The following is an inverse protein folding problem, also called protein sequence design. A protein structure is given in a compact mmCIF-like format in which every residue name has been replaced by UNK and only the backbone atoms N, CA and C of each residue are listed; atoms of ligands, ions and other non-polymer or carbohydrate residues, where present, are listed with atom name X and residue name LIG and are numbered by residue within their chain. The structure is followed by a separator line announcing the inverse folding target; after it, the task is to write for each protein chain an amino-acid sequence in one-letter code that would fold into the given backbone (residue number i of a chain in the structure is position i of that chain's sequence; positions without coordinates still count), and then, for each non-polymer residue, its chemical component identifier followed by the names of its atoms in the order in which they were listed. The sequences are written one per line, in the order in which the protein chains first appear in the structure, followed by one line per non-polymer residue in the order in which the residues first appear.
data_IF_079060667013
#
_entry.id   IF_079060667013
#
_cell.length_a   1.000
_cell.length_b   1.000
_cell.length_c   1.000
_cell.angle_alpha   90.00
_cell.angle_beta   90.00
_cell.angle_gamma   90.00
#
_symmetry.space_group_name_H-M   'P 1'
#
loop_
_entity.id
_entity.type
_entity.pdbx_description
1 polymer ?
#
# COMPACT_ATOMS: atom_id res chain seq x y z
N UNK A 1 21.41 16.71 3.51
CA UNK A 1 20.81 17.18 2.54
C UNK A 1 19.69 15.70 2.18
N UNK A 2 18.75 15.35 2.94
CA UNK A 2 17.65 14.33 3.12
C UNK A 2 17.05 14.14 1.63
N UNK A 3 16.90 13.69 0.82
CA UNK A 3 16.07 13.39 -0.38
C UNK A 3 14.39 12.95 0.44
N UNK A 4 13.58 13.00 0.59
CA UNK A 4 12.29 12.73 1.13
C UNK A 4 11.60 11.21 0.08
N UNK A 5 12.06 10.09 0.66
CA UNK A 5 10.81 9.43 -0.65
C UNK A 5 9.59 9.81 -1.02
N UNK A 6 9.12 9.93 -2.27
CA UNK A 6 7.74 10.23 -2.33
C UNK A 6 6.76 9.13 -2.96
N UNK A 7 5.64 9.41 -3.26
CA UNK A 7 4.87 8.43 -4.06
C UNK A 7 5.53 7.28 -5.07
N UNK A 8 6.29 7.96 -5.92
CA UNK A 8 6.52 7.20 -7.19
C UNK A 8 7.58 5.94 -6.31
N UNK A 9 8.47 6.57 -5.49
CA UNK A 9 9.59 5.98 -4.85
C UNK A 9 9.21 4.80 -4.25
N UNK A 10 7.37 5.15 -3.10
CA UNK A 10 6.86 4.18 -2.84
C UNK A 10 6.28 3.26 -3.54
N UNK A 11 5.90 3.43 -4.89
CA UNK A 11 5.15 2.20 -6.07
C UNK A 11 6.41 1.70 -6.48
N UNK A 12 7.44 1.74 -6.63
CA UNK A 12 8.77 1.29 -7.33
C UNK A 12 9.06 0.25 -5.85
N UNK A 13 9.51 0.56 -4.56
CA UNK A 13 9.33 -0.29 -3.64
C UNK A 13 8.27 -1.54 -3.82
N UNK A 14 6.90 -1.20 -3.25
CA UNK A 14 5.76 -1.85 -3.34
C UNK A 14 5.81 -3.21 -4.57
N UNK A 15 6.09 -1.93 -5.94
CA UNK A 15 6.18 -3.53 -7.18
C UNK A 15 7.41 -4.37 -6.91
N UNK A 16 8.52 -3.92 -6.33
CA UNK A 16 9.91 -4.86 -6.35
C UNK A 16 9.92 -5.91 -4.84
N UNK A 17 8.99 -5.51 -3.85
CA UNK A 17 8.80 -6.09 -3.03
C UNK A 17 7.83 -7.63 -3.78
N UNK A 18 6.73 -7.07 -3.93
CA UNK A 18 5.41 -8.09 -4.45
C UNK A 18 6.72 -9.22 -5.54
N UNK A 19 7.85 -8.41 -6.59
CA UNK A 19 8.10 -8.94 -7.95
C UNK A 19 9.14 -10.22 -6.89
N UNK A 20 9.55 -9.86 -5.58
CA UNK A 20 10.19 -10.53 -5.07
C UNK A 20 9.32 -11.96 -4.29
N UNK A 21 7.97 -12.06 -3.85
CA UNK A 21 6.93 -12.70 -2.91
C UNK A 21 6.73 -11.98 -1.84
N UNK A 22 7.69 -11.04 -1.41
CA UNK A 22 7.28 -10.41 -0.27
C UNK A 22 6.23 -9.23 0.21
N UNK A 23 5.14 -10.40 0.64
CA UNK A 23 3.69 -9.64 0.32
C UNK A 23 3.78 -8.59 1.41
N UNK A 24 3.95 -9.45 3.06
CA UNK A 24 3.86 -8.60 4.19
C UNK A 24 4.96 -7.12 4.17
N UNK A 25 5.86 -7.21 3.32
CA UNK A 25 6.90 -5.76 2.91
C UNK A 25 6.02 -4.91 2.43
N UNK A 26 5.58 -5.29 1.23
CA UNK A 26 4.69 -4.49 0.36
C UNK A 26 3.47 -4.04 1.54
N UNK A 27 3.08 -4.77 2.29
CA UNK A 27 2.08 -3.81 2.79
C UNK A 27 2.30 -3.08 3.61
N UNK A 28 3.57 -3.56 4.53
CA UNK A 28 4.24 -2.12 5.51
C UNK A 28 4.71 -1.23 4.98
N UNK A 29 5.01 -1.40 3.41
CA UNK A 29 5.41 0.01 2.72
C UNK A 29 3.79 0.88 2.37
N UNK A 30 2.50 0.35 2.10
CA UNK A 30 1.93 0.58 2.01
C UNK A 30 1.06 1.49 3.50
N UNK A 31 1.50 1.06 4.44
CA UNK A 31 0.73 1.45 5.85
C UNK A 31 1.93 2.82 5.87
N UNK A 32 3.21 2.36 5.99
CA UNK A 32 4.19 4.14 6.17
C UNK A 32 3.94 5.23 5.22
N UNK A 33 3.46 4.89 4.10
CA UNK A 33 2.89 6.04 2.82
C UNK A 33 1.77 6.39 3.56
N UNK A 34 0.90 6.13 4.57
CA UNK A 34 -0.12 6.56 5.09
C UNK A 34 0.06 7.74 6.28
N UNK A 35 1.50 7.13 7.09
CA UNK A 35 1.86 7.39 8.19
C UNK A 35 2.55 9.20 8.15
N UNK A 36 2.97 9.02 6.70
CA UNK A 36 3.79 10.03 6.16
C UNK A 36 3.31 11.44 5.28
N UNK A 37 1.52 11.05 5.20
CA UNK A 37 0.87 12.05 4.88
C UNK A 37 0.50 11.55 3.05
N UNK A 38 1.32 10.30 2.73
CA UNK A 38 1.33 9.77 1.24
C UNK A 38 -0.12 9.10 1.00
N UNK A 39 -1.21 9.41 0.37
CA UNK A 39 -2.02 8.90 0.28
C UNK A 39 -1.63 7.60 -1.07
N UNK A 40 -1.32 6.26 -0.61
CA UNK A 40 -1.56 4.86 -1.70
C UNK A 40 -2.78 5.49 -2.83
N UNK A 41 -1.92 5.28 -3.86
CA UNK A 41 -2.99 5.25 -4.92
C UNK A 41 -3.16 4.01 -5.34
N UNK A 42 -4.09 4.09 -6.56
CA UNK A 42 -4.54 2.82 -7.58
C UNK A 42 -3.35 2.12 -8.16
N UNK A 43 -2.31 2.42 -8.39
CA UNK A 43 -1.24 2.13 -8.34
C UNK A 43 -0.34 1.36 -7.34
N UNK A 44 -0.27 2.02 -6.16
CA UNK A 44 0.26 1.18 -5.02
C UNK A 44 -0.51 -0.19 -4.79
N UNK A 45 -1.92 -0.21 -4.73
CA UNK A 45 -2.97 -1.33 -3.98
C UNK A 45 -3.12 -1.96 -5.04
N UNK A 46 -3.47 -1.54 -6.50
CA UNK A 46 -3.17 -2.20 -7.98
C UNK A 46 -2.16 -3.86 -8.19
N UNK A 47 -0.94 -2.96 -7.55
CA UNK A 47 0.37 -3.68 -7.74
C UNK A 47 0.20 -4.67 -6.83
N UNK A 48 0.00 -4.58 -5.47
CA UNK A 48 -0.18 -6.05 -4.24
C UNK A 48 -1.46 -6.85 -4.90
N UNK A 49 -2.81 -6.02 -5.04
CA UNK A 49 -3.90 -7.16 -5.24
C UNK A 49 -3.72 -7.67 -6.74
N UNK A 50 -3.17 -7.46 -7.96
CA UNK A 50 -2.41 -8.13 -9.25
C UNK A 50 -1.98 -9.34 -9.13
N UNK A 51 -0.89 -9.16 -7.66
CA UNK A 51 0.27 -10.08 -7.72
C UNK A 51 -0.16 -11.11 -6.87
N UNK A 52 -0.96 -10.90 -5.98
CA UNK A 52 -1.81 -11.83 -5.33
C UNK A 52 -2.71 -12.74 -5.63
N UNK A 53 -3.66 -11.88 -6.63
CA UNK A 53 -4.25 -12.84 -7.48
C UNK A 53 -3.51 -13.59 -8.64
N UNK A 54 -2.39 -12.92 -8.97
CA UNK A 54 -1.65 -14.03 -10.31
C UNK A 54 -1.28 -15.08 -9.17
N UNK A 55 -0.33 -14.92 -8.11
CA UNK A 55 -0.01 -15.74 -7.39
C UNK A 55 -1.18 -17.26 -6.69
N UNK A 56 -2.42 -16.84 -6.74
CA UNK A 56 -3.40 -17.74 -6.29
C UNK A 56 -3.78 -17.52 -5.38
N UNK A 57 -3.69 -16.16 -4.98
CA UNK A 57 -3.94 -15.78 -3.38
C UNK A 57 -5.28 -15.09 -3.17
N UNK A 58 -6.51 -15.30 -3.57
CA UNK A 58 -7.43 -14.08 -3.78
C UNK A 58 -7.84 -13.60 -2.77
N UNK A 59 -7.42 -14.79 -1.34
CA UNK A 59 -8.18 -14.48 -0.17
C UNK A 59 -7.17 -13.13 0.61
N UNK A 60 -5.89 -13.10 0.34
CA UNK A 60 -4.76 -11.97 0.31
C UNK A 60 -5.08 -10.94 -0.56
N UNK A 61 -5.69 -11.15 -1.64
CA UNK A 61 -6.12 -10.22 -2.55
C UNK A 61 -7.18 -9.11 -2.33
N UNK A 62 -8.38 -10.17 -1.99
CA UNK A 62 -9.60 -9.73 -1.32
C UNK A 62 -9.52 -8.50 -0.40
N UNK A 63 -8.47 -8.86 0.97
CA UNK A 63 -8.51 -8.58 2.17
C UNK A 63 -7.68 -7.07 1.64
N UNK A 64 -6.88 -6.99 1.56
CA UNK A 64 -6.26 -5.98 0.61
C UNK A 64 -7.39 -5.00 -0.07
N UNK A 65 -7.63 -5.39 -0.54
CA UNK A 65 -9.10 -4.55 -1.44
C UNK A 65 -9.80 -4.39 -0.42
N UNK A 66 -10.45 -5.13 0.63
CA UNK A 66 -11.58 -4.02 1.74
C UNK A 66 -10.57 -3.27 2.23
N UNK A 67 -9.44 -3.46 2.30
CA UNK A 67 -8.42 -2.08 3.50
C UNK A 67 -8.75 -0.96 2.50
N UNK A 68 -8.30 -0.88 1.39
CA UNK A 68 -8.38 -0.06 0.48
C UNK A 68 -10.05 0.93 0.61
N UNK A 69 -10.96 0.14 0.84
CA UNK A 69 -12.42 0.96 0.87
C UNK A 69 -12.58 1.40 2.11
N UNK A 70 -11.96 0.93 3.48
CA UNK A 70 -12.18 0.91 4.43
C UNK A 70 -11.22 2.07 4.47
N UNK A 71 -10.02 2.28 4.21
CA UNK A 71 -9.08 3.47 5.13
C UNK A 71 -9.32 4.82 3.94
N UNK A 72 -9.99 4.96 3.17
CA UNK A 72 -10.66 5.89 2.55
C UNK A 72 -11.43 7.36 3.70
N UNK A 73 -11.96 6.55 4.57
CA UNK A 73 -12.76 6.90 5.43
C UNK A 73 -11.86 7.16 6.86
N UNK A 74 -11.17 6.29 7.54
CA UNK A 74 -10.03 6.28 8.99
C UNK A 74 -9.17 7.50 8.77
N UNK A 75 -9.03 7.99 7.95
CA UNK A 75 -7.54 8.83 8.16
C UNK A 75 -7.95 10.52 7.95
N UNK A 76 -8.96 10.87 7.32
CA UNK A 76 -9.84 12.26 7.83
C UNK A 76 -9.86 11.64 9.46
N UNK A 77 -10.05 10.75 10.00
CA UNK A 77 -10.23 10.78 11.81
C UNK A 77 -9.03 11.21 12.32
N UNK A 78 -7.76 10.32 12.39
CA UNK A 78 -6.82 10.50 12.88
C UNK A 78 -5.97 11.30 12.66
N UNK A 79 -6.19 12.32 11.28
CA UNK A 79 -5.29 13.62 11.07
C UNK A 79 -6.36 14.65 12.09
N UNK A 80 -7.19 14.56 11.95
CA UNK A 80 -8.49 15.70 12.89
C UNK A 80 -8.08 15.91 15.18
N UNK A 81 -7.50 14.35 15.11
CA UNK A 81 -7.43 14.21 16.77
C UNK A 81 -5.65 14.47 17.06
N UNK A 82 -5.00 14.83 16.04
CA UNK A 82 -3.48 15.27 16.73
C UNK A 82 -3.39 17.10 16.32
#
# INVERSE_FOLDING_TARGET
MGVSPNLETYNVLVKISCKKLRFSEARELLEWMWVWGLKPDVVSYGTVINRLAKSGDLSGALKVFDETCHKDNLNKLTIAIA
#
